data_IF_612683368636
#
_entry.id   IF_612683368636
#
_cell.length_a   1.000
_cell.length_b   1.000
_cell.length_c   1.000
_cell.angle_alpha   90.00
_cell.angle_beta   90.00
_cell.angle_gamma   90.00
#
_symmetry.space_group_name_H-M   'P 1'
#
loop_
_entity.id
_entity.type
_entity.pdbx_description
1 polymer ?
#
# COMPACT_ATOMS: atom_id res chain seq x y z
N UNK A 1 -14.92 -26.85 20.23
CA UNK A 1 -15.10 -25.94 19.06
C UNK A 1 -14.33 -24.80 20.25
N UNK A 2 -13.97 -24.46 19.02
CA UNK A 2 -13.21 -23.19 19.23
C UNK A 2 -13.18 -21.73 18.34
N UNK A 3 -14.45 -21.30 18.02
CA UNK A 3 -14.63 -19.81 17.53
C UNK A 3 -13.81 -18.97 18.01
N UNK A 4 -12.28 -18.73 17.29
CA UNK A 4 -11.70 -17.81 17.44
C UNK A 4 -12.36 -17.09 16.40
N UNK A 5 -13.18 -16.24 16.18
CA UNK A 5 -14.24 -15.39 15.06
C UNK A 5 -13.63 -13.66 15.79
N UNK A 6 -13.06 -13.27 14.26
CA UNK A 6 -12.68 -12.11 13.99
C UNK A 6 -10.74 -11.86 14.67
N UNK A 7 -10.35 -12.27 13.49
CA UNK A 7 -8.58 -11.82 13.53
C UNK A 7 -8.50 -10.77 12.27
N UNK A 8 -8.03 -9.60 12.48
CA UNK A 8 -8.31 -8.49 11.40
C UNK A 8 -6.54 -7.55 11.79
N UNK A 9 -5.96 -7.36 10.72
CA UNK A 9 -4.71 -6.48 10.71
C UNK A 9 -5.68 -5.40 11.19
N UNK A 10 -4.61 -4.92 12.32
CA UNK A 10 -4.84 -3.62 13.09
C UNK A 10 -4.04 -2.00 12.27
N UNK A 11 -3.57 -2.84 10.75
CA UNK A 11 -2.87 -1.49 10.37
C UNK A 11 -4.05 -1.39 8.98
N UNK A 12 -4.94 -2.48 8.30
CA UNK A 12 -5.09 -2.03 6.87
C UNK A 12 -6.50 -2.80 7.13
N UNK A 13 -7.27 -3.21 8.18
CA UNK A 13 -8.42 -3.93 9.02
C UNK A 13 -8.93 -5.24 7.88
N UNK A 14 -8.01 -5.70 7.02
CA UNK A 14 -8.42 -7.18 6.31
C UNK A 14 -8.07 -8.26 7.31
N UNK A 15 -9.17 -9.11 6.76
CA UNK A 15 -9.05 -10.28 7.88
C UNK A 15 -8.64 -11.55 6.89
N UNK A 16 -8.10 -11.36 5.01
CA UNK A 16 -7.94 -12.23 4.95
C UNK A 16 -6.25 -12.13 4.67
N UNK A 17 -5.53 -12.92 5.41
CA UNK A 17 -4.04 -12.86 5.84
C UNK A 17 -3.13 -13.62 4.82
N UNK A 18 -2.73 -13.31 3.62
CA UNK A 18 -2.05 -14.01 2.64
C UNK A 18 -0.40 -14.13 3.60
N UNK A 19 -0.13 -15.65 2.93
CA UNK A 19 1.26 -16.42 3.28
C UNK A 19 1.20 -16.53 5.46
N UNK A 20 1.32 -15.28 5.95
CA UNK A 20 1.61 -14.98 6.75
C UNK A 20 0.47 -14.18 8.35
N UNK A 21 0.53 -14.49 9.18
CA UNK A 21 -0.04 -13.12 10.02
C UNK A 21 1.27 -13.04 11.22
N UNK A 22 1.40 -11.67 11.72
CA UNK A 22 2.27 -11.39 12.35
C UNK A 22 1.50 -10.52 14.07
N UNK A 23 1.48 -11.63 15.01
CA UNK A 23 0.94 -11.12 15.97
C UNK A 23 2.01 -10.28 17.39
N UNK A 24 1.53 -9.41 17.78
CA UNK A 24 2.53 -9.01 18.76
C UNK A 24 2.10 -9.64 20.01
N UNK A 25 3.43 -9.70 20.49
CA UNK A 25 3.49 -10.44 22.05
C UNK A 25 2.97 -9.43 23.21
N UNK A 26 3.87 -8.18 22.94
CA UNK A 26 3.11 -6.92 23.98
C UNK A 26 2.23 -6.27 24.02
N UNK A 27 1.44 -6.07 22.64
CA UNK A 27 0.14 -5.45 22.50
C UNK A 27 -1.10 -6.25 22.59
N UNK A 28 -2.50 -6.45 23.26
CA UNK A 28 -3.33 -7.41 23.26
C UNK A 28 -3.99 -7.20 21.99
N UNK A 29 -4.10 -8.38 21.28
CA UNK A 29 -4.88 -8.76 20.16
C UNK A 29 -4.92 -7.83 18.85
N UNK A 30 -3.22 -7.45 18.82
CA UNK A 30 -2.59 -6.87 17.92
C UNK A 30 -2.26 -7.12 16.56
N UNK A 31 -2.87 -7.89 15.28
CA UNK A 31 -2.43 -8.67 14.40
C UNK A 31 -1.75 -7.45 13.18
N UNK A 32 -0.91 -7.68 12.51
CA UNK A 32 -0.51 -7.39 11.18
C UNK A 32 -0.47 -8.29 10.02
N UNK A 33 -0.66 -8.24 8.72
CA UNK A 33 -0.46 -9.02 7.41
C UNK A 33 1.15 -8.88 6.95
N UNK A 34 1.77 -9.13 6.32
CA UNK A 34 3.21 -9.18 6.00
C UNK A 34 3.33 -8.01 5.68
N UNK A 35 2.50 -7.29 4.96
CA UNK A 35 2.46 -5.23 4.26
C UNK A 35 2.91 -4.52 5.30
N UNK A 36 1.52 -4.77 6.35
CA UNK A 36 1.75 -3.78 7.33
C UNK A 36 3.09 -3.57 8.57
N UNK A 37 3.43 -5.47 8.70
CA UNK A 37 4.42 -5.88 9.46
C UNK A 37 5.96 -5.30 8.59
N UNK A 38 5.98 -5.15 7.45
CA UNK A 38 7.09 -4.90 6.74
C UNK A 38 7.09 -3.32 6.69
N UNK A 39 6.08 -2.25 6.75
CA UNK A 39 5.73 -1.27 6.48
C UNK A 39 5.77 -0.43 7.77
N UNK A 40 6.21 -1.39 8.67
CA UNK A 40 6.60 -1.27 10.17
C UNK A 40 5.26 -0.36 10.51
N UNK A 41 4.09 -0.96 10.32
CA UNK A 41 2.94 0.05 11.20
C UNK A 41 2.77 0.70 12.67
N UNK A 42 2.85 1.07 13.04
CA UNK A 42 2.77 1.91 14.25
C UNK A 42 1.00 2.37 14.88
N UNK A 43 0.82 1.61 15.63
CA UNK A 43 -1.10 2.28 15.88
C UNK A 43 -1.61 1.70 17.00
N UNK A 44 -2.47 2.24 18.27
CA UNK A 44 -2.92 1.79 19.28
C UNK A 44 -2.00 1.94 20.19
N UNK A 45 -0.74 2.50 20.54
CA UNK A 45 0.20 2.01 21.22
C UNK A 45 1.54 0.99 21.19
N UNK A 46 0.74 0.43 19.97
CA UNK A 46 1.72 -0.23 19.03
C UNK A 46 2.98 0.02 18.70
N UNK A 47 4.34 -0.51 18.93
CA UNK A 47 5.69 -0.05 18.56
C UNK A 47 6.58 -0.70 17.88
N UNK A 48 7.07 -0.17 17.09
CA UNK A 48 7.68 -1.20 15.95
C UNK A 48 9.07 -1.77 16.43
N UNK A 49 9.41 -1.86 17.50
CA UNK A 49 9.98 -2.57 18.60
C UNK A 49 9.53 -3.04 19.43
N UNK A 50 8.13 -3.61 19.04
CA UNK A 50 7.47 -4.78 19.96
C UNK A 50 7.66 -6.25 19.51
N UNK A 51 8.08 -7.25 20.14
CA UNK A 51 8.26 -8.28 18.86
C UNK A 51 7.26 -8.65 18.38
N UNK A 52 6.98 -9.35 17.18
CA UNK A 52 6.21 -10.08 16.89
C UNK A 52 6.41 -11.26 16.63
N UNK A 53 5.09 -11.76 16.49
CA UNK A 53 4.96 -13.66 16.89
C UNK A 53 4.66 -13.78 14.94
N UNK A 54 5.51 -14.30 13.81
CA UNK A 54 5.15 -15.10 12.77
C UNK A 54 4.01 -16.53 12.88
N UNK A 55 3.64 -15.98 12.22
CA UNK A 55 2.17 -17.14 12.02
C UNK A 55 1.88 -17.56 10.80
N UNK A 56 2.39 -19.24 10.08
CA UNK A 56 2.18 -19.63 9.33
C UNK A 56 1.10 -20.02 8.71
N UNK A 57 0.32 -19.58 7.43
CA UNK A 57 -0.94 -19.84 7.29
C UNK A 57 -1.26 -20.82 6.43
N UNK A 58 -1.70 -21.99 6.23
CA UNK A 58 -1.36 -22.62 5.40
C UNK A 58 -1.96 -22.71 3.64
N UNK A 59 -0.88 -22.42 3.37
CA UNK A 59 -0.66 -21.92 1.77
C UNK A 59 -1.84 -23.03 0.87
N UNK A 60 -2.76 -22.24 0.49
CA UNK A 60 -3.67 -23.20 -0.75
C UNK A 60 -2.49 -22.59 -2.12
N UNK A 61 -1.55 -23.79 -1.94
CA UNK A 61 -0.56 -24.18 -3.08
C UNK A 61 -1.13 -24.49 -4.43
N UNK A 62 -0.83 -23.61 -4.75
CA UNK A 62 -0.46 -23.49 -6.71
C UNK A 62 -0.06 -22.34 -7.55
N UNK A 63 0.80 -22.13 -7.65
CA UNK A 63 1.19 -20.80 -8.53
C UNK A 63 0.65 -20.63 -9.77
N UNK A 64 -1.07 -20.66 -10.18
CA UNK A 64 -1.32 -20.31 -10.93
C UNK A 64 -1.18 -18.76 -11.27
N UNK A 65 -0.49 -18.96 -12.67
CA UNK A 65 -0.37 -17.37 -13.45
C UNK A 65 -1.57 -16.54 -13.45
N UNK A 66 -0.18 -15.27 -12.59
CA UNK A 66 -0.49 -13.99 -11.76
C UNK A 66 -1.60 -13.12 -12.47
N UNK A 67 -1.67 -13.89 -14.06
CA UNK A 67 -3.01 -12.53 -15.03
C UNK A 67 -3.98 -13.11 -14.67
N UNK A 68 -4.80 -14.43 -14.02
CA UNK A 68 -6.08 -14.61 -13.96
C UNK A 68 -6.69 -14.38 -12.70
N UNK A 69 -5.47 -14.09 -11.79
CA UNK A 69 -5.90 -14.41 -10.20
C UNK A 69 -6.42 -12.55 -9.93
N UNK A 70 -5.54 -11.56 -10.61
CA UNK A 70 -5.93 -10.16 -10.56
C UNK A 70 -7.21 -9.69 -11.01
N UNK A 71 -7.28 -10.73 -12.57
CA UNK A 71 -8.84 -10.37 -12.82
C UNK A 71 -9.51 -10.72 -12.34
N UNK A 72 -10.05 -12.01 -11.19
CA UNK A 72 -10.64 -12.25 -10.98
C UNK A 72 -10.97 -11.50 -9.62
N UNK A 73 -10.11 -11.48 -9.01
CA UNK A 73 -10.21 -10.39 -7.72
C UNK A 73 -10.26 -8.77 -8.05
N UNK A 74 -9.87 -8.25 -9.04
CA UNK A 74 -11.02 -7.00 -9.85
C UNK A 74 -12.38 -7.04 -10.41
N UNK A 75 -12.54 -7.85 -10.91
CA UNK A 75 -13.78 -8.29 -10.72
C UNK A 75 -14.73 -8.35 -10.17
N UNK A 76 -14.38 -9.42 -9.05
CA UNK A 76 -15.04 -9.54 -7.45
C UNK A 76 -15.09 -8.65 -7.06
N UNK A 77 -14.03 -7.64 -6.82
CA UNK A 77 -14.54 -6.38 -5.92
C UNK A 77 -15.05 -5.82 -6.77
N UNK A 78 -14.96 -5.08 -7.95
CA UNK A 78 -16.19 -4.63 -8.77
C UNK A 78 -17.43 -5.18 -8.64
N UNK A 79 -17.72 -6.38 -8.37
CA UNK A 79 -19.62 -7.24 -8.30
C UNK A 79 -19.70 -7.00 -6.90
N UNK A 80 -18.98 -6.72 -6.55
CA UNK A 80 -19.11 -6.26 -4.97
C UNK A 80 -19.43 -5.21 -4.64
N UNK A 81 -18.53 -4.28 -5.40
CA UNK A 81 -18.99 -2.71 -5.13
C UNK A 81 -19.44 -2.21 -6.08
N UNK A 82 -20.52 -3.07 -7.46
CA UNK A 82 -21.60 -2.93 -8.00
C UNK A 82 -22.84 -3.02 -7.33
N UNK A 83 -22.86 -4.34 -6.57
CA UNK A 83 -23.97 -5.06 -5.70
C UNK A 83 -24.34 -4.35 -4.66
N UNK A 84 -22.97 -3.75 -4.28
CA UNK A 84 -23.18 -2.59 -2.66
C UNK A 84 -23.69 -1.51 -3.46
N UNK A 85 -23.43 -0.69 -4.80
CA UNK A 85 -23.81 0.31 -5.51
C UNK A 85 -25.79 0.70 -6.10
N UNK A 86 -25.61 -0.72 -6.30
CA UNK A 86 -27.09 -1.31 -6.71
C UNK A 86 -27.78 -1.25 -5.47
N UNK A 87 -27.73 -1.83 -4.55
CA UNK A 87 -28.19 -2.41 -3.17
C UNK A 87 -28.67 -0.82 -2.73
N UNK A 88 -27.62 0.24 -2.48
CA UNK A 88 -27.77 1.23 -2.13
C UNK A 88 -28.99 2.40 -3.24
N UNK A 89 -28.57 1.76 -4.41
CA UNK A 89 -29.81 2.64 -5.41
C UNK A 89 -31.44 1.84 -5.39
N UNK A 90 -31.33 0.58 -5.10
CA UNK A 90 -32.60 -0.02 -4.69
C UNK A 90 -33.28 -0.40 -3.34
N UNK A 91 -32.33 0.24 -2.63
CA UNK A 91 -33.32 1.08 -1.39
C UNK A 91 -34.02 2.15 -2.02
N UNK A 92 -35.00 2.48 -2.12
CA UNK A 92 -36.05 3.61 -1.99
C UNK A 92 -35.66 4.42 -0.47
N UNK A 93 -34.56 4.89 -0.75
CA UNK A 93 -34.16 5.79 0.87
C UNK A 93 -35.69 6.88 0.51
N UNK A 94 -36.60 6.87 1.52
CA UNK A 94 -37.40 8.45 1.77
C UNK A 94 -36.81 9.11 1.20
N UNK A 95 -37.31 9.98 0.36
CA UNK A 95 -36.23 11.67 -0.30
C UNK A 95 -36.03 11.99 0.98
N UNK A 96 -34.97 12.04 1.75
CA UNK A 96 -34.78 12.67 2.91
C UNK A 96 -33.89 14.12 2.32
N UNK A 97 -35.18 14.87 2.65
CA UNK A 97 -35.08 16.44 2.80
C UNK A 97 -33.91 16.23 2.96
N UNK A 98 -32.88 17.47 2.69
CA UNK A 98 -31.41 17.82 2.87
C UNK A 98 -31.82 18.91 4.07
N UNK A 99 -31.91 18.59 5.40
CA UNK A 99 -32.19 19.13 6.74
C UNK A 99 -30.71 19.85 6.67
N UNK A 100 -31.07 21.09 6.32
CA UNK A 100 -30.14 22.39 6.35
C UNK A 100 -29.79 22.16 8.32
N UNK A 101 -28.43 22.79 8.43
CA UNK A 101 -28.09 22.58 9.85
C UNK A 101 -29.10 23.32 10.72
N UNK A 102 -29.62 24.48 10.49
CA UNK A 102 -30.62 25.02 10.93
C UNK A 102 -32.33 24.32 11.76
N UNK A 103 -31.97 23.39 10.90
CA UNK A 103 -33.33 22.67 10.88
C UNK A 103 -33.35 21.32 11.70
N UNK A 104 -32.15 20.97 11.98
CA UNK A 104 -31.67 19.65 12.99
C UNK A 104 -32.48 19.91 14.48
N UNK A 105 -33.03 19.10 14.65
CA UNK A 105 -33.69 19.17 16.29
C UNK A 105 -32.47 18.41 16.86
N UNK A 106 -32.35 18.74 18.90
CA UNK A 106 -31.52 18.05 19.81
C UNK A 106 -31.01 16.46 19.44
N UNK A 107 -32.11 15.71 19.27
CA UNK A 107 -31.47 14.69 19.15
C UNK A 107 -30.94 14.66 17.43
N UNK A 108 -31.43 15.19 16.24
CA UNK A 108 -30.89 14.44 14.88
C UNK A 108 -29.28 15.58 15.32
N UNK A 109 -29.60 16.44 16.00
CA UNK A 109 -28.27 16.95 15.48
C UNK A 109 -26.85 16.17 16.89
N UNK A 110 -27.44 15.68 17.85
CA UNK A 110 -26.94 14.81 18.45
C UNK A 110 -26.12 13.20 17.53
N UNK A 111 -27.16 12.65 17.03
CA UNK A 111 -27.08 11.91 15.68
C UNK A 111 -25.98 12.34 14.85
N UNK A 112 -25.87 13.23 14.60
CA UNK A 112 -25.28 14.05 13.27
C UNK A 112 -23.93 14.08 13.84
N UNK A 113 -23.90 14.97 14.82
CA UNK A 113 -22.19 15.25 15.42
C UNK A 113 -21.45 13.63 15.64
N UNK A 114 -22.28 12.46 16.47
CA UNK A 114 -21.49 11.45 17.05
C UNK A 114 -21.36 10.28 15.88
N UNK A 115 -22.17 10.30 14.26
CA UNK A 115 -21.78 9.98 13.12
C UNK A 115 -20.91 10.69 12.47
N UNK A 116 -20.52 11.98 12.86
CA UNK A 116 -19.49 11.99 11.95
C UNK A 116 -18.17 12.27 12.47
N UNK A 117 -18.01 11.88 13.38
CA UNK A 117 -16.75 12.26 14.45
C UNK A 117 -17.08 11.73 15.92
N UNK A 118 -16.53 10.27 16.32
CA UNK A 118 -16.43 9.58 17.60
C UNK A 118 -15.96 10.64 18.65
N UNK A 119 -14.81 11.71 17.99
CA UNK A 119 -14.57 11.98 19.15
C UNK A 119 -15.06 13.49 19.83
N UNK A 120 -16.33 13.71 18.64
CA UNK A 120 -17.13 15.07 19.04
C UNK A 120 -18.56 14.47 20.14
N UNK A 121 -18.40 13.02 20.37
CA UNK A 121 -19.76 12.20 21.01
C UNK A 121 -19.51 13.24 22.65
N UNK A 122 -18.58 13.79 23.05
CA UNK A 122 -18.61 14.71 24.77
C UNK A 122 -18.85 15.45 24.46
N UNK A 123 -18.90 16.31 23.50
CA UNK A 123 -19.62 17.58 23.35
C UNK A 123 -20.79 17.19 22.74
N UNK A 124 -21.40 16.42 22.24
CA UNK A 124 -22.83 16.19 21.63
C UNK A 124 -23.85 16.12 22.60
N UNK A 125 -22.82 14.64 23.76
CA UNK A 125 -23.99 14.43 24.84
C UNK A 125 -23.96 16.00 25.85
N UNK A 126 -22.67 16.69 26.12
CA UNK A 126 -23.29 18.17 26.58
C UNK A 126 -23.93 19.19 25.91
N UNK A 127 -24.25 19.37 24.52
CA UNK A 127 -25.25 20.25 23.61
C UNK A 127 -26.48 19.41 23.87
N UNK A 128 -26.87 17.92 23.99
CA UNK A 128 -28.29 17.60 23.98
C UNK A 128 -28.62 17.41 25.37
N UNK A 129 -27.87 17.78 26.53
CA UNK A 129 -28.28 18.05 27.92
C UNK A 129 -28.85 19.20 28.15
N UNK A 130 -28.13 20.40 27.20
CA UNK A 130 -28.74 21.89 27.59
C UNK A 130 -29.58 21.81 26.22
N UNK A 131 -30.28 20.95 25.71
CA UNK A 131 -31.23 20.85 24.58
C UNK A 131 -30.69 21.78 23.55
N UNK A 132 -29.56 22.29 23.19
CA UNK A 132 -29.12 22.96 21.66
C UNK A 132 -29.38 22.52 20.47
N UNK A 133 -30.02 22.97 19.96
CA UNK A 133 -30.29 22.53 18.24
C UNK A 133 -29.49 23.27 17.77
N UNK A 134 -29.79 22.50 16.32
CA UNK A 134 -28.53 23.30 15.14
C UNK A 134 -28.92 24.69 15.00
N UNK A 135 -30.05 25.28 14.74
CA UNK A 135 -29.58 26.76 14.98
C UNK A 135 -29.38 27.55 15.71
N UNK A 136 -28.93 26.87 17.12
CA UNK A 136 -29.12 27.33 18.21
C UNK A 136 -27.54 27.51 17.95
N UNK A 137 -26.73 26.23 17.84
CA UNK A 137 -25.48 26.03 17.67
C UNK A 137 -24.83 27.00 16.28
N UNK A 138 -25.42 27.27 15.73
CA UNK A 138 -25.42 27.89 14.30
C UNK A 138 -24.83 29.98 14.87
N UNK A 139 -25.83 29.90 16.01
CA UNK A 139 -25.62 31.28 16.31
C UNK A 139 -24.42 31.50 17.87
N UNK A 140 -23.62 30.14 17.87
CA UNK A 140 -22.74 30.04 19.03
C UNK A 140 -21.69 31.42 19.26
N UNK A 141 -21.50 32.48 20.10
CA UNK A 141 -20.57 33.08 20.53
C UNK A 141 -19.13 32.60 20.82
N UNK A 142 -18.26 33.16 21.12
CA UNK A 142 -16.84 32.59 21.98
C UNK A 142 -17.36 32.24 23.13
N UNK A 143 -18.58 33.29 24.44
CA UNK A 143 -18.62 32.49 25.43
C UNK A 143 -19.67 31.29 25.69
N UNK A 144 -20.53 31.08 24.77
CA UNK A 144 -21.54 29.70 24.47
C UNK A 144 -20.34 28.81 24.75
N UNK A 145 -19.22 28.49 23.83
CA UNK A 145 -18.12 27.73 23.36
C UNK A 145 -17.42 27.40 24.71
N UNK A 146 -16.88 28.62 25.48
CA UNK A 146 -16.24 28.54 26.99
C UNK A 146 -17.37 27.77 27.73
N UNK A 147 -18.77 28.18 28.08
CA UNK A 147 -19.51 27.37 28.85
C UNK A 147 -19.71 25.93 28.70
N UNK A 148 -19.56 25.70 27.28
CA UNK A 148 -20.23 24.44 27.22
C UNK A 148 -18.25 23.42 27.18
N UNK A 149 -17.30 23.80 27.95
CA UNK A 149 -15.75 23.69 27.67
C UNK A 149 -15.50 22.77 26.49
N UNK A 150 -15.76 23.53 25.41
CA UNK A 150 -15.63 22.87 23.92
C UNK A 150 -14.05 23.18 24.06
N UNK A 151 -13.59 21.94 24.05
CA UNK A 151 -11.90 22.31 23.30
C UNK A 151 -11.60 22.75 22.15
N UNK A 152 -10.60 23.76 22.00
CA UNK A 152 -9.79 24.63 20.31
C UNK A 152 -10.45 23.92 19.53
N UNK A 153 -9.69 22.03 19.49
CA UNK A 153 -10.26 21.50 18.87
C UNK A 153 -11.46 21.29 18.34
N UNK A 154 -12.11 20.53 19.07
CA UNK A 154 -13.34 20.49 18.94
C UNK A 154 -13.91 21.57 18.50
N UNK A 155 -14.09 22.80 18.51
CA UNK A 155 -14.33 24.11 18.46
C UNK A 155 -14.34 24.66 16.61
N UNK A 156 -12.88 24.05 16.47
CA UNK A 156 -12.60 24.56 14.79
C UNK A 156 -13.52 23.42 14.14
N UNK A 157 -13.39 22.19 14.20
CA UNK A 157 -14.56 21.47 13.80
C UNK A 157 -15.48 21.63 13.58
N UNK A 158 -16.35 22.16 14.85
CA UNK A 158 -17.65 22.10 14.60
C UNK A 158 -18.11 24.02 13.81
N UNK A 159 -16.75 25.03 13.62
CA UNK A 159 -17.08 26.22 13.01
C UNK A 159 -16.58 25.40 11.21
N UNK A 160 -15.87 24.73 11.30
CA UNK A 160 -15.67 24.35 10.06
C UNK A 160 -17.29 23.05 9.04
N UNK A 161 -17.84 22.66 10.13
CA UNK A 161 -19.13 21.77 10.08
C UNK A 161 -20.17 23.04 9.41
N UNK A 162 -19.92 24.19 10.62
CA UNK A 162 -20.93 24.90 10.21
C UNK A 162 -20.79 25.93 9.02
N UNK A 163 -20.36 25.67 8.39
CA UNK A 163 -19.74 26.33 7.47
C UNK A 163 -19.45 25.60 6.14
N UNK A 164 -19.21 24.61 6.24
CA UNK A 164 -19.45 23.67 5.45
C UNK A 164 -21.27 23.31 4.72
N UNK A 165 -21.97 23.03 5.98
CA UNK A 165 -23.55 23.47 5.74
C UNK A 165 -23.97 24.40 5.38
N UNK A 166 -23.58 26.12 5.94
CA UNK A 166 -24.14 26.61 5.56
C UNK A 166 -23.84 27.50 4.32
N UNK A 167 -22.48 27.24 3.69
CA UNK A 167 -22.61 27.02 2.28
C UNK A 167 -23.46 26.28 1.20
N UNK A 168 -24.31 26.15 1.17
CA UNK A 168 -25.18 25.05 0.63
C UNK A 168 -24.95 23.99 -0.31
N UNK A 169 -25.27 22.73 -0.27
CA UNK A 169 -26.17 23.04 -1.24
C UNK A 169 -26.53 24.09 -2.40
N UNK A 170 -25.28 24.21 -2.93
CA UNK A 170 -24.75 24.80 -4.14
C UNK A 170 -25.22 23.65 -5.56
N UNK A 171 -26.53 24.46 -6.13
CA UNK A 171 -27.09 23.39 -6.78
C UNK A 171 -26.25 22.92 -8.43
N UNK A 172 -26.46 21.91 -8.64
CA UNK A 172 -26.68 21.10 -10.19
C UNK A 172 -25.25 21.47 -11.24
N UNK A 173 -24.90 22.93 -11.33
CA UNK A 173 -23.69 23.44 -11.94
C UNK A 173 -22.66 22.60 -11.51
N UNK A 174 -22.23 22.70 -10.08
CA UNK A 174 -20.86 21.89 -9.79
C UNK A 174 -21.16 20.45 -10.04
N UNK A 175 -22.13 19.50 -10.02
CA UNK A 175 -22.37 18.26 -10.63
C UNK A 175 -21.97 18.46 -12.10
N UNK A 176 -22.41 19.34 -12.59
CA UNK A 176 -22.26 19.63 -14.42
C UNK A 176 -20.64 19.64 -14.61
N UNK A 177 -20.07 20.40 -13.73
CA UNK A 177 -18.60 20.97 -13.97
C UNK A 177 -17.48 19.27 -13.05
N UNK A 178 -17.70 18.65 -12.17
CA UNK A 178 -17.27 17.67 -11.49
C UNK A 178 -17.44 16.65 -12.77
N UNK A 179 -18.69 16.57 -13.21
CA UNK A 179 -18.67 15.36 -14.21
C UNK A 179 -17.90 15.39 -15.63
N UNK A 180 -17.90 17.03 -15.73
CA UNK A 180 -17.08 17.10 -16.98
C UNK A 180 -15.26 17.52 -16.51
N UNK A 181 -14.67 17.44 -15.49
CA UNK A 181 -13.71 17.45 -14.70
C UNK A 181 -13.23 15.55 -14.84
N UNK A 182 -14.41 15.05 -14.27
CA UNK A 182 -14.06 13.28 -13.98
C UNK A 182 -14.09 12.95 -15.43
N UNK A 183 -14.71 13.68 -16.59
CA UNK A 183 -14.68 13.10 -17.59
C UNK A 183 -13.31 13.53 -18.70
N UNK A 184 -12.88 14.86 -18.50
CA UNK A 184 -11.35 15.08 -18.39
C UNK A 184 -10.26 13.95 -17.97
N UNK A 185 -10.20 13.99 -16.81
CA UNK A 185 -9.39 13.27 -16.13
C UNK A 185 -9.49 11.78 -16.94
N UNK A 186 -10.23 11.17 -16.89
CA UNK A 186 -10.69 9.69 -17.44
C UNK A 186 -9.73 9.79 -18.98
N UNK A 187 -10.01 10.76 -19.54
CA UNK A 187 -9.36 10.52 -21.06
C UNK A 187 -7.66 11.20 -20.34
N UNK A 188 -7.49 11.70 -19.62
CA UNK A 188 -5.93 12.11 -18.93
C UNK A 188 -5.43 10.46 -18.81
N UNK A 189 -6.23 9.66 -18.10
CA UNK A 189 -6.00 8.13 -17.23
C UNK A 189 -5.85 7.36 -18.88
N UNK A 190 -6.48 7.67 -19.61
CA UNK A 190 -6.58 6.17 -21.29
C UNK A 190 -5.54 6.81 -21.82
N UNK A 191 -5.07 8.17 -21.38
CA UNK A 191 -3.71 8.54 -22.51
C UNK A 191 -2.69 8.09 -21.68
N UNK A 192 -2.25 8.47 -20.14
CA UNK A 192 -1.23 7.69 -19.32
C UNK A 192 -1.22 6.56 -19.58
N UNK A 193 -2.36 5.25 -19.84
CA UNK A 193 -2.50 4.09 -19.75
C UNK A 193 -1.82 3.50 -21.14
N UNK A 194 -1.84 4.14 -22.10
CA UNK A 194 -1.74 4.00 -23.59
C UNK A 194 -0.30 4.25 -23.64
N UNK A 195 0.27 5.49 -22.78
CA UNK A 195 1.85 5.95 -22.68
C UNK A 195 2.51 4.85 -22.41
N UNK A 196 2.32 4.29 -20.83
CA UNK A 196 2.44 3.33 -19.84
C UNK A 196 2.59 1.95 -20.60
N UNK A 197 1.52 1.60 -21.67
CA UNK A 197 2.04 0.65 -22.65
C UNK A 197 2.81 0.49 -23.50
N UNK A 198 3.35 1.61 -23.83
CA UNK A 198 4.26 1.62 -25.12
C UNK A 198 5.78 1.59 -23.97
N UNK A 199 5.57 2.20 -23.13
CA UNK A 199 6.66 2.31 -22.16
C UNK A 199 7.59 0.75 -22.23
N UNK A 200 6.05 0.14 -21.56
CA UNK A 200 6.56 -1.68 -20.83
C UNK A 200 6.88 -2.32 -22.16
N UNK A 201 6.62 -2.37 -23.07
CA UNK A 201 7.24 -2.36 -24.29
C UNK A 201 8.47 -2.16 -24.96
N UNK A 202 8.81 -0.90 -24.67
CA UNK A 202 10.67 -0.59 -24.93
C UNK A 202 11.10 -1.19 -23.83
N UNK A 203 10.62 -1.05 -22.54
CA UNK A 203 11.83 -2.08 -21.35
C UNK A 203 11.41 -3.80 -21.44
N UNK A 204 10.50 -3.98 -22.34
CA UNK A 204 10.57 -5.28 -22.89
C UNK A 204 11.19 -6.03 -23.53
N UNK A 205 11.90 -4.22 -25.23
CA UNK A 205 12.58 -4.99 -25.36
C UNK A 205 14.25 -4.63 -25.08
N UNK A 206 14.51 -3.85 -24.40
CA UNK A 206 15.58 -3.32 -23.15
C UNK A 206 16.09 -4.61 -22.33
N UNK A 207 14.97 -5.39 -21.89
CA UNK A 207 15.26 -6.75 -21.32
C UNK A 207 15.90 -7.79 -22.22
N UNK A 208 15.46 -7.76 -23.43
CA UNK A 208 16.13 -8.79 -24.20
C UNK A 208 17.16 -8.59 -24.46
N UNK A 209 17.64 -7.41 -24.92
CA UNK A 209 18.84 -6.52 -25.16
C UNK A 209 19.90 -7.34 -24.20
N UNK A 210 19.83 -6.75 -22.82
CA UNK A 210 20.44 -6.64 -21.87
C UNK A 210 20.82 -8.44 -22.00
N UNK A 211 18.94 -9.48 -21.56
CA UNK A 211 19.67 -10.93 -21.86
C UNK A 211 20.71 -11.49 -23.17
N UNK A 212 20.65 -10.64 -24.10
CA UNK A 212 21.51 -11.18 -25.23
C UNK A 212 23.38 -10.55 -24.64
N UNK A 213 23.63 -9.41 -24.12
CA UNK A 213 24.10 -8.98 -24.00
C UNK A 213 25.20 -9.58 -22.67
N UNK A 214 24.37 -10.34 -21.57
CA UNK A 214 24.88 -11.44 -20.44
C UNK A 214 25.07 -12.61 -21.36
N UNK A 215 24.79 -13.43 -22.28
CA UNK A 215 25.08 -14.46 -23.13
C UNK A 215 26.30 -14.31 -23.86
N UNK A 216 27.07 -12.75 -24.41
CA UNK A 216 27.69 -12.38 -25.13
C UNK A 216 28.68 -12.36 -23.87
N UNK A 217 29.04 -11.60 -22.44
CA UNK A 217 29.89 -11.69 -21.85
C UNK A 217 30.25 -13.24 -21.17
N UNK A 218 28.93 -14.05 -20.41
CA UNK A 218 29.64 -15.52 -20.56
C UNK A 218 30.06 -16.08 -21.55
N UNK A 219 30.01 -15.86 -22.71
CA UNK A 219 30.74 -16.78 -24.11
C UNK A 219 32.40 -15.72 -23.97
N UNK A 220 32.10 -14.90 -23.38
CA UNK A 220 33.77 -13.95 -23.71
C UNK A 220 34.20 -14.32 -22.32
N UNK A 221 33.41 -14.55 -21.39
CA UNK A 221 34.35 -14.87 -20.03
C UNK A 221 35.02 -16.55 -20.23
N UNK A 222 34.24 -17.85 -20.53
CA UNK A 222 34.52 -18.98 -20.97
C UNK A 222 35.71 -18.35 -22.14
N UNK A 223 36.14 -18.02 -23.30
CA UNK A 223 36.45 -17.55 -23.91
C UNK A 223 37.96 -17.27 -23.28
N UNK A 224 38.24 -16.24 -22.38
CA UNK A 224 39.06 -15.56 -21.62
C UNK A 224 39.15 -17.15 -21.08
N UNK A 225 38.83 -17.58 -19.86
CA UNK A 225 39.03 -19.05 -19.23
C UNK A 225 40.07 -19.63 -20.19
N UNK A 226 39.30 -19.96 -21.33
CA UNK A 226 39.97 -21.22 -22.47
C UNK A 226 41.39 -20.61 -22.73
N UNK A 227 41.71 -19.34 -22.94
CA UNK A 227 42.99 -19.04 -23.02
C UNK A 227 44.49 -18.52 -22.17
N UNK A 228 43.28 -18.72 -20.80
CA UNK A 228 44.35 -18.66 -19.91
C UNK A 228 44.63 -19.75 -19.65
N UNK A 229 44.27 -21.15 -19.31
CA UNK A 229 44.50 -22.78 -19.45
C UNK A 229 45.77 -22.60 -20.52
N UNK A 230 45.11 -22.30 -21.69
CA UNK A 230 46.26 -22.92 -22.85
C UNK A 230 47.49 -22.05 -22.13
N UNK A 231 47.53 -21.19 -22.01
CA UNK A 231 48.42 -20.19 -21.51
C UNK A 231 49.50 -21.05 -20.29
N UNK A 232 48.57 -21.39 -19.42
CA UNK A 232 49.53 -22.19 -18.59
C UNK A 232 49.98 -23.29 -18.31
N UNK A 233 49.17 -23.94 -20.03
CA UNK A 233 50.09 -25.18 -20.18
C UNK A 233 51.26 -24.99 -21.04
N UNK A 234 51.55 -24.14 -22.05
CA UNK A 234 52.96 -23.31 -22.56
C UNK A 234 53.54 -22.95 -21.60
N UNK A 235 53.05 -22.53 -20.35
CA UNK A 235 54.23 -22.40 -19.39
C UNK A 235 54.85 -23.30 -18.66
N UNK A 236 53.81 -24.41 -18.33
CA UNK A 236 54.36 -25.58 -18.02
C UNK A 236 55.32 -26.54 -18.93
N UNK A 237 54.53 -26.16 -20.27
CA UNK A 237 55.99 -26.86 -20.91
C UNK A 237 57.17 -26.51 -21.51
N UNK A 238 57.15 -24.69 -21.20
CA UNK A 238 57.99 -24.13 -21.31
C UNK A 238 59.48 -24.63 -19.87
N UNK A 239 58.61 -24.38 -18.75
CA UNK A 239 59.12 -24.64 -17.42
C UNK A 239 60.51 -25.90 -17.81
N UNK A 240 58.94 -26.85 -18.20
CA UNK A 240 59.98 -28.69 -18.25
C UNK A 240 61.20 -28.19 -19.41
N UNK A 241 60.79 -27.61 -20.53
CA UNK A 241 62.23 -27.32 -21.54
C UNK A 241 63.05 -26.76 -20.77
N UNK A 242 63.27 -25.86 -19.85
CA UNK A 242 64.02 -24.76 -19.58
C UNK A 242 64.92 -26.18 -18.38
N UNK A 243 64.44 -27.03 -17.66
CA UNK A 243 64.40 -27.65 -16.94
C UNK A 243 65.78 -29.29 -17.63
N UNK A 244 65.29 -29.62 -18.31
CA UNK A 244 65.95 -30.05 -19.78
C UNK A 244 67.19 -29.84 -19.87
N UNK A 245 67.09 -28.32 -20.12
CA UNK A 245 68.19 -27.47 -21.28
C UNK A 245 69.15 -27.25 -19.53
N UNK A 246 69.35 -26.83 -18.48
CA UNK A 246 69.89 -27.37 -17.46
C UNK A 246 70.33 -28.53 -17.21
N UNK A 247 69.59 -29.58 -17.35
CA UNK A 247 70.39 -30.95 -16.97
C UNK A 247 71.38 -31.30 -18.12
N UNK A 248 70.81 -30.75 -19.11
CA UNK A 248 71.92 -30.98 -20.59
C UNK A 248 73.37 -30.07 -20.20
N UNK A 249 73.00 -29.00 -19.63
CA UNK A 249 74.37 -28.01 -19.54
C UNK A 249 75.31 -28.97 -18.51
N UNK A 250 74.66 -29.29 -17.10
CA UNK A 250 75.70 -29.86 -16.13
C UNK A 250 76.24 -31.10 -16.76
N UNK A 251 75.35 -31.70 -17.76
CA UNK A 251 75.92 -33.16 -18.39
C UNK A 251 77.11 -32.85 -18.94
N UNK A 252 76.90 -31.61 -19.85
CA UNK A 252 77.92 -31.38 -20.75
C UNK A 252 79.50 -31.28 -19.73
N UNK A 253 79.23 -30.28 -18.75
CA UNK A 253 80.12 -29.18 -17.71
C UNK A 253 80.65 -30.66 -16.92
N UNK A 254 80.28 -31.99 -16.87
CA UNK A 254 80.68 -32.99 -16.35
C UNK A 254 81.67 -33.71 -17.42
N UNK A 255 81.17 -33.50 -18.77
CA UNK A 255 81.81 -34.45 -19.36
C UNK A 255 83.41 -34.07 -19.99
N UNK A 256 83.38 -32.14 -19.66
CA UNK A 256 84.48 -31.45 -20.06
C UNK A 256 85.26 -31.30 -19.14
N UNK A 257 85.17 -32.13 -17.65
CA UNK A 257 85.91 -31.85 -16.24
C UNK A 257 87.39 -33.02 -16.97
N UNK A 258 88.54 -32.94 -17.09
CA UNK A 258 89.81 -33.23 -17.41
C UNK A 258 90.43 -34.80 -16.62
#
# INVERSE_FOLDING_TARGET
MSRQSNIYCNGCSTSDFINARYKCQVCSNYNLCTACYDSKIQSFGHLSSHTMLRIELPSTANPEPITKQYSDQMNRLEDSYLSRYMSNLAMNQPKRTLETLDQLSVDRLYEYLTRLDPNLRTVAEKLQAERVSGADLISFDENDYKSFDVTYGDKKKLQLLIERKQAGVSNVSDLSQIQSEITQLKLVIKSQEEEIAEKNNSIQQLEDILSKQEQQTQLQDAIIQQLQEALEKQKQEMDMLMEVVEQQRTLIASTQKP
#
